data_IF_063573971684
#
_entry.id   IF_063573971684
#
_cell.length_a   1.000
_cell.length_b   1.000
_cell.length_c   1.000
_cell.angle_alpha   90.00
_cell.angle_beta   90.00
_cell.angle_gamma   90.00
#
_symmetry.space_group_name_H-M   'P 1'
#
loop_
_entity.id
_entity.type
_entity.pdbx_description
1 polymer ?
#
# COMPACT_ATOMS: atom_id res chain seq x y z
N UNK A 1 15.07 -10.01 11.30
CA UNK A 1 13.80 -9.32 11.20
C UNK A 1 14.06 -8.09 10.66
N UNK A 2 14.19 -7.35 11.10
CA UNK A 2 14.93 -5.95 10.21
C UNK A 2 15.59 -5.82 8.77
N UNK A 3 15.31 -4.89 8.08
CA UNK A 3 15.59 -4.67 6.78
C UNK A 3 16.74 -4.63 6.78
N UNK A 4 17.95 -5.35 5.76
CA UNK A 4 19.31 -4.30 5.96
C UNK A 4 19.03 -2.79 5.95
N UNK A 5 18.60 -2.30 5.08
CA UNK A 5 18.59 -0.72 4.46
C UNK A 5 17.99 -0.16 5.78
N UNK A 6 17.55 -0.60 6.68
CA UNK A 6 16.72 -0.47 7.67
C UNK A 6 17.83 -0.20 9.34
N UNK A 7 18.31 -1.22 9.60
CA UNK A 7 19.64 -1.35 10.22
C UNK A 7 20.52 0.19 10.23
N UNK A 8 21.12 0.48 9.22
CA UNK A 8 22.00 1.59 9.32
C UNK A 8 21.28 3.04 9.94
N UNK A 9 19.77 3.25 9.48
CA UNK A 9 19.49 4.72 9.96
C UNK A 9 18.85 4.65 11.07
N UNK A 10 18.82 3.31 12.14
CA UNK A 10 18.32 2.91 13.35
C UNK A 10 19.81 3.64 14.25
N UNK A 11 20.68 3.54 13.63
CA UNK A 11 22.42 3.37 15.36
C UNK A 11 22.60 5.15 13.87
N UNK A 12 22.24 5.50 12.97
CA UNK A 12 23.44 6.60 12.24
C UNK A 12 23.41 7.48 13.31
N UNK A 13 24.77 8.25 13.29
CA UNK A 13 24.76 9.49 14.05
C UNK A 13 23.37 10.70 14.05
N UNK A 14 23.44 10.74 12.45
CA UNK A 14 22.39 11.93 12.45
C UNK A 14 21.20 11.46 11.53
N UNK A 15 20.27 11.59 11.35
CA UNK A 15 18.64 11.37 10.87
C UNK A 15 18.85 11.51 9.05
N UNK A 16 19.37 10.26 8.42
CA UNK A 16 19.62 10.21 7.14
C UNK A 16 18.62 11.23 6.21
N UNK A 17 18.45 12.38 5.33
CA UNK A 17 17.67 12.86 4.47
C UNK A 17 17.41 12.17 3.53
N UNK A 18 16.21 10.71 4.42
CA UNK A 18 15.23 10.41 3.60
C UNK A 18 14.18 10.67 3.42
N UNK A 19 12.93 9.98 2.97
CA UNK A 19 10.97 9.98 3.31
C UNK A 19 10.56 9.40 3.93
N UNK A 20 11.58 8.25 4.65
CA UNK A 20 10.64 7.30 5.56
C UNK A 20 11.63 7.39 7.27
N UNK A 21 13.10 8.41 7.07
CA UNK A 21 13.00 8.48 8.43
C UNK A 21 12.85 9.87 8.65
N UNK A 22 12.51 10.78 10.20
CA UNK A 22 13.04 12.24 10.30
C UNK A 22 12.84 12.30 11.92
N UNK A 23 13.33 13.08 12.42
CA UNK A 23 13.15 13.43 13.66
C UNK A 23 12.04 14.21 13.81
N UNK A 24 11.67 14.30 15.22
CA UNK A 24 10.02 14.73 15.38
C UNK A 24 10.67 14.98 17.00
N UNK A 25 10.58 16.41 17.54
CA UNK A 25 10.61 16.32 18.76
C UNK A 25 11.95 15.97 19.60
N UNK A 26 13.00 16.32 18.47
CA UNK A 26 14.29 15.73 18.94
C UNK A 26 14.69 14.18 18.79
N UNK A 27 13.66 13.17 18.62
CA UNK A 27 13.83 11.68 18.66
C UNK A 27 13.52 11.44 16.86
N UNK A 28 14.45 10.88 16.23
CA UNK A 28 14.22 10.22 15.23
C UNK A 28 12.95 9.05 15.26
N UNK A 29 12.26 9.26 14.38
CA UNK A 29 11.31 8.05 14.04
C UNK A 29 11.39 7.31 12.57
N UNK A 30 11.04 6.22 12.46
CA UNK A 30 11.17 5.67 11.20
C UNK A 30 9.70 5.56 10.62
N UNK A 31 9.19 5.36 9.26
CA UNK A 31 8.20 4.66 8.90
C UNK A 31 8.40 3.62 8.52
N UNK A 32 7.32 2.84 8.84
CA UNK A 32 7.50 1.00 8.52
C UNK A 32 6.73 0.27 8.43
N UNK A 33 6.92 -1.11 7.50
CA UNK A 33 5.42 -2.08 7.35
C UNK A 33 6.18 -3.06 8.02
N UNK A 34 4.96 -3.05 9.02
CA UNK A 34 5.61 -4.44 9.97
C UNK A 34 4.85 -5.62 9.45
N UNK A 35 5.04 -6.54 8.82
CA UNK A 35 4.41 -7.82 9.09
C UNK A 35 4.45 -8.54 10.29
N UNK A 36 3.08 -9.57 10.24
CA UNK A 36 2.96 -10.08 11.48
C UNK A 36 2.80 -11.61 10.78
N UNK A 37 3.00 -12.48 11.97
CA UNK A 37 2.75 -13.67 11.55
C UNK A 37 1.53 -14.46 13.05
N UNK A 38 0.93 -13.63 13.22
CA UNK A 38 0.06 -13.56 14.33
C UNK A 38 -1.41 -14.03 13.33
N UNK A 39 -2.39 -14.71 14.23
CA UNK A 39 -3.63 -15.55 13.65
C UNK A 39 -4.66 -13.93 14.09
N UNK A 40 -4.71 -13.28 14.88
CA UNK A 40 -5.29 -12.24 14.83
C UNK A 40 -5.60 -11.17 14.10
N UNK A 41 -6.66 -10.80 13.01
CA UNK A 41 -6.84 -10.05 12.07
C UNK A 41 -6.41 -8.98 12.26
N UNK A 42 -7.06 -8.56 13.58
CA UNK A 42 -6.96 -6.98 14.24
C UNK A 42 -5.96 -6.58 14.86
N UNK A 43 -4.80 -7.54 14.94
CA UNK A 43 -3.46 -7.29 14.89
C UNK A 43 -3.71 -6.41 16.60
N UNK A 44 -4.21 -6.99 17.67
CA UNK A 44 -4.74 -5.83 18.34
C UNK A 44 -3.21 -5.89 19.46
N UNK A 45 -2.53 -7.06 19.56
CA UNK A 45 -1.69 -7.50 20.59
C UNK A 45 -0.14 -6.29 20.08
N UNK A 46 -0.21 -6.45 18.82
CA UNK A 46 0.93 -6.00 17.93
C UNK A 46 0.57 -4.28 18.04
N UNK A 47 -0.73 -4.21 17.40
CA UNK A 47 -0.93 -2.36 17.87
C UNK A 47 -0.49 -1.68 18.92
N UNK A 48 -1.06 -2.18 20.08
CA UNK A 48 -1.01 -1.91 21.14
C UNK A 48 0.64 -1.74 21.72
N UNK A 49 1.38 -2.84 21.46
CA UNK A 49 2.78 -2.52 21.63
C UNK A 49 3.58 -1.57 20.78
N UNK A 50 3.31 -1.29 19.34
CA UNK A 50 3.50 0.32 19.06
C UNK A 50 2.67 1.10 19.50
N UNK A 51 1.86 1.20 19.73
CA UNK A 51 1.38 2.52 20.71
C UNK A 51 2.56 2.52 22.08
N UNK A 52 2.33 1.75 22.78
CA UNK A 52 3.09 1.38 23.76
C UNK A 52 4.93 1.67 24.02
N UNK A 53 4.96 1.60 22.82
CA UNK A 53 6.69 2.08 22.31
C UNK A 53 6.93 3.72 21.95
N UNK A 54 5.36 4.17 22.20
CA UNK A 54 5.13 5.91 21.58
C UNK A 54 5.40 5.86 19.85
N UNK A 55 4.99 4.58 19.05
CA UNK A 55 4.81 4.85 17.77
C UNK A 55 3.11 5.34 17.59
N UNK A 56 2.94 5.24 16.30
CA UNK A 56 1.52 5.67 15.75
C UNK A 56 1.28 4.36 14.58
N UNK A 57 0.10 4.24 14.18
CA UNK A 57 -0.68 3.57 13.05
C UNK A 57 -1.34 4.02 12.63
N UNK A 58 -1.17 4.03 11.18
CA UNK A 58 -1.89 4.98 10.25
C UNK A 58 -2.56 3.51 9.23
N UNK A 59 -2.40 2.49 9.11
CA UNK A 59 -2.82 1.47 8.28
C UNK A 59 -2.48 0.21 8.65
N UNK A 60 -3.66 -0.60 8.57
CA UNK A 60 -3.71 -2.27 9.04
C UNK A 60 -4.12 -2.55 7.33
N UNK A 61 -3.67 -3.66 6.81
CA UNK A 61 -3.40 -4.45 5.78
C UNK A 61 -4.17 -5.85 6.27
N UNK A 62 -5.18 -6.15 5.82
CA UNK A 62 -6.56 -7.18 6.22
C UNK A 62 -5.69 -8.69 5.71
N UNK A 63 -5.09 -8.57 4.25
CA UNK A 63 -5.02 -9.34 3.16
C UNK A 63 -3.49 -9.93 3.71
N UNK A 64 -2.97 -9.49 4.26
CA UNK A 64 -1.31 -9.66 4.64
C UNK A 64 -1.19 -9.32 5.90
N UNK A 65 -1.89 -9.54 6.74
CA UNK A 65 -1.95 -9.31 8.37
C UNK A 65 -0.19 -8.29 8.37
N UNK A 66 -0.25 -7.08 8.24
CA UNK A 66 0.64 -5.70 8.16
C UNK A 66 0.25 -4.47 8.87
N UNK A 67 1.16 -3.85 9.45
CA UNK A 67 0.60 -2.62 9.50
C UNK A 67 1.79 -1.75 9.13
N UNK A 68 1.10 -0.52 8.80
CA UNK A 68 2.03 0.61 8.37
C UNK A 68 1.93 1.65 9.68
N UNK A 69 3.20 1.48 9.85
CA UNK A 69 3.48 2.69 11.39
C UNK A 69 4.49 3.41 11.15
N UNK A 70 4.51 4.31 12.09
CA UNK A 70 5.76 5.30 12.67
C UNK A 70 6.16 4.96 13.93
N UNK A 71 7.54 4.63 13.94
CA UNK A 71 7.94 3.92 15.22
C UNK A 71 9.03 4.83 15.70
N UNK A 72 9.38 5.17 16.91
CA UNK A 72 10.77 5.66 17.48
C UNK A 72 11.99 4.42 16.88
N UNK A 73 13.06 4.99 16.42
CA UNK A 73 14.02 4.29 15.70
C UNK A 73 15.03 3.09 16.44
N UNK A 74 14.66 3.86 17.92
CA UNK A 74 15.36 3.09 19.30
C UNK A 74 14.23 1.80 19.93
N UNK A 75 13.07 1.82 19.26
CA UNK A 75 12.01 0.47 19.56
C UNK A 75 12.11 0.12 18.63
N UNK A 76 12.62 0.08 17.71
CA UNK A 76 12.56 -0.94 16.51
C UNK A 76 13.09 -2.23 16.35
N UNK A 77 13.92 -2.36 17.47
CA UNK A 77 14.75 -3.70 17.59
C UNK A 77 14.04 -4.46 18.52
N UNK A 78 13.55 -3.99 19.72
CA UNK A 78 11.83 -4.49 20.68
C UNK A 78 11.21 -5.37 19.70
N UNK A 79 10.30 -4.26 19.21
CA UNK A 79 9.22 -4.42 18.25
C UNK A 79 9.18 -6.01 17.28
N UNK A 80 10.96 -5.92 16.88
CA UNK A 80 11.63 -7.10 16.02
C UNK A 80 11.53 -8.14 16.49
N UNK A 81 12.17 -8.22 18.10
CA UNK A 81 12.29 -8.92 19.00
C UNK A 81 10.70 -10.12 19.16
N UNK A 82 9.91 -9.45 19.18
CA UNK A 82 8.28 -10.01 19.53
C UNK A 82 8.54 -11.64 18.59
N UNK A 83 7.58 -12.66 19.01
CA UNK A 83 7.00 -13.57 18.42
C UNK A 83 6.28 -13.49 17.21
N UNK A 84 5.63 -12.45 17.66
CA UNK A 84 4.19 -12.26 16.41
C UNK A 84 4.76 -11.58 15.06
N UNK A 85 6.08 -11.03 15.13
CA UNK A 85 6.56 -10.33 14.34
C UNK A 85 7.57 -11.00 13.28
N UNK A 86 7.15 -11.17 12.10
CA UNK A 86 7.88 -11.75 11.12
C UNK A 86 8.80 -10.95 10.53
N UNK A 87 8.66 -9.63 10.27
CA UNK A 87 9.50 -8.83 9.54
C UNK A 87 9.43 -7.19 9.25
N UNK A 88 10.49 -6.42 9.91
CA UNK A 88 9.61 -4.80 9.76
C UNK A 88 10.49 -4.46 8.72
N UNK A 89 10.15 -3.53 7.94
CA UNK A 89 10.96 -2.82 6.27
C UNK A 89 10.40 -1.40 6.78
N UNK A 90 11.55 -0.45 5.79
CA UNK A 90 11.36 0.82 5.70
C UNK A 90 9.62 1.11 4.55
N UNK A 91 8.78 1.93 4.91
CA UNK A 91 7.51 1.86 3.86
C UNK A 91 7.53 3.55 3.52
N UNK A 92 8.31 2.83 1.59
CA UNK A 92 8.98 3.48 0.98
C UNK A 92 7.87 4.22 0.46
N UNK A 93 8.12 5.87 -0.26
CA UNK A 93 7.33 6.43 -1.10
C UNK A 93 8.05 5.19 -2.59
N UNK A 94 6.90 4.92 -3.37
CA UNK A 94 7.16 4.03 -4.90
C UNK A 94 6.84 5.28 -6.06
N UNK A 95 8.40 5.45 -6.41
CA UNK A 95 8.74 6.26 -7.50
C UNK A 95 8.55 5.66 -9.01
N UNK A 96 7.75 5.98 -9.48
CA UNK A 96 7.26 5.70 -10.91
C UNK A 96 8.36 5.49 -11.96
N UNK A 97 8.99 4.23 -11.98
CA UNK A 97 9.61 3.54 -13.19
C UNK A 97 9.05 3.00 -14.17
N UNK A 98 9.91 3.78 -15.09
CA UNK A 98 9.61 3.45 -16.90
C UNK A 98 9.48 1.90 -17.10
N UNK A 99 8.49 1.30 -17.13
CA UNK A 99 8.81 -0.21 -17.65
C UNK A 99 8.21 -0.53 -19.26
N UNK A 100 9.86 -1.36 -19.72
CA UNK A 100 9.73 -1.89 -20.95
C UNK A 100 9.20 -3.43 -20.52
N UNK A 101 7.39 -3.42 -20.34
CA UNK A 101 6.80 -4.36 -19.84
C UNK A 101 6.87 -5.67 -20.62
N UNK A 102 6.75 -5.22 -22.45
CA UNK A 102 6.45 -5.91 -23.32
C UNK A 102 7.81 -6.49 -24.12
N UNK A 103 8.47 -5.86 -23.39
CA UNK A 103 10.20 -6.66 -23.51
C UNK A 103 10.16 -7.42 -22.53
N UNK A 104 10.56 -7.02 -21.37
CA UNK A 104 10.82 -7.85 -20.00
C UNK A 104 9.79 -9.37 -19.99
N UNK A 105 8.30 -8.94 -20.43
CA UNK A 105 7.18 -9.74 -19.91
C UNK A 105 7.24 -10.75 -20.62
N UNK A 106 8.18 -10.63 -22.11
CA UNK A 106 7.43 -11.18 -23.37
C UNK A 106 6.37 -11.49 -23.65
N UNK A 107 5.61 -10.64 -23.34
CA UNK A 107 3.91 -10.22 -23.82
C UNK A 107 4.35 -10.09 -25.17
N UNK A 108 4.80 -9.92 -25.77
CA UNK A 108 4.87 -9.58 -27.35
C UNK A 108 4.98 -10.73 -28.15
N UNK A 109 6.01 -11.46 -27.76
CA UNK A 109 5.61 -13.16 -28.23
C UNK A 109 4.43 -14.26 -27.64
N UNK A 110 3.78 -14.18 -26.48
CA UNK A 110 2.52 -14.65 -26.83
C UNK A 110 1.48 -14.05 -27.10
N UNK A 111 1.33 -13.06 -27.38
CA UNK A 111 0.34 -12.43 -28.75
C UNK A 111 0.14 -12.49 -29.95
N UNK A 112 1.68 -12.57 -30.13
CA UNK A 112 1.56 -12.76 -31.75
C UNK A 112 2.29 -14.05 -32.20
N UNK A 113 1.56 -15.27 -31.59
CA UNK A 113 2.19 -16.47 -31.98
C UNK A 113 1.14 -17.19 -33.12
N UNK A 114 0.35 -16.33 -34.21
CA UNK A 114 -0.23 -16.58 -34.90
C UNK A 114 -0.32 -15.16 -35.95
N UNK A 115 0.13 -15.52 -37.12
CA UNK A 115 0.41 -14.49 -38.33
C UNK A 115 -1.15 -13.93 -38.72
N UNK A 116 -1.26 -12.82 -38.46
CA UNK A 116 -2.24 -11.68 -39.03
C UNK A 116 -2.77 -10.59 -38.58
N UNK A 117 -3.07 -9.83 -39.08
CA UNK A 117 -4.38 -8.76 -39.47
C UNK A 117 -5.20 -8.75 -38.24
N UNK A 118 -4.59 -7.25 -37.34
CA UNK A 118 -5.68 -7.05 -36.23
C UNK A 118 -7.14 -6.92 -36.82
N UNK A 119 -8.18 -7.52 -36.32
CA UNK A 119 -8.45 -7.67 -34.99
C UNK A 119 -8.21 -9.29 -34.16
N UNK A 120 -7.60 -10.00 -35.16
CA UNK A 120 -7.51 -11.16 -34.29
C UNK A 120 -6.05 -11.67 -33.95
N UNK A 121 -6.50 -11.69 -32.43
CA UNK A 121 -5.44 -12.23 -31.72
C UNK A 121 -5.46 -13.61 -31.88
N UNK A 122 -5.04 -14.58 -32.08
CA UNK A 122 -4.57 -15.93 -31.76
C UNK A 122 -4.33 -16.40 -30.85
N UNK A 123 -3.61 -15.53 -29.90
CA UNK A 123 -2.51 -15.87 -28.93
C UNK A 123 -3.91 -15.92 -27.66
N UNK A 124 -3.24 -15.60 -26.27
CA UNK A 124 -3.74 -15.31 -24.94
C UNK A 124 -4.16 -13.89 -25.01
N UNK A 125 -5.29 -13.55 -25.25
CA UNK A 125 -5.79 -12.24 -25.25
C UNK A 125 -6.32 -11.80 -23.56
N UNK A 126 -5.95 -12.80 -22.38
CA UNK A 126 -6.44 -12.21 -21.07
C UNK A 126 -7.94 -11.85 -21.22
N UNK A 127 -8.72 -12.76 -21.89
CA UNK A 127 -9.93 -12.46 -21.81
C UNK A 127 -10.67 -13.22 -20.33
N UNK A 128 -11.30 -12.50 -19.72
CA UNK A 128 -11.96 -13.17 -18.03
C UNK A 128 -10.79 -12.89 -17.56
N UNK A 129 -9.70 -12.30 -17.34
CA UNK A 129 -8.96 -11.95 -16.20
C UNK A 129 -9.02 -10.69 -15.59
N UNK A 130 -9.36 -10.34 -14.62
CA UNK A 130 -9.99 -8.91 -13.99
C UNK A 130 -7.91 -8.61 -13.64
N UNK A 131 -7.22 -7.10 -13.83
CA UNK A 131 -6.44 -6.91 -13.39
C UNK A 131 -6.68 -5.36 -12.73
N UNK A 132 -5.69 -5.20 -11.64
CA UNK A 132 -5.72 -4.15 -10.95
C UNK A 132 -4.78 -3.10 -10.92
N UNK A 133 -4.88 -2.22 -11.25
CA UNK A 133 -3.75 -0.83 -11.57
C UNK A 133 -4.16 -0.10 -10.58
N UNK A 134 -2.77 0.32 -9.42
CA UNK A 134 -2.94 1.27 -8.53
C UNK A 134 -2.02 1.83 -9.13
N UNK A 135 -3.00 2.87 -9.26
CA UNK A 135 -1.94 4.39 -9.70
C UNK A 135 -2.58 6.01 -9.58
N UNK A 136 -2.10 6.90 -10.07
CA UNK A 136 -3.03 8.28 -10.27
C UNK A 136 -4.11 8.49 -10.92
N UNK A 137 -4.56 7.24 -11.43
CA UNK A 137 -5.90 7.33 -12.38
C UNK A 137 -5.76 6.47 -13.45
N UNK A 138 -7.18 6.21 -14.07
CA UNK A 138 -6.92 5.85 -15.45
C UNK A 138 -8.17 6.72 -16.48
N UNK A 139 -7.88 7.03 -17.86
CA UNK A 139 -8.56 7.42 -18.63
C UNK A 139 -9.59 6.55 -19.13
N UNK A 140 -10.53 5.85 -18.05
CA UNK A 140 -11.30 4.90 -18.71
C UNK A 140 -12.37 5.01 -20.06
N UNK A 141 -12.34 6.50 -20.33
CA UNK A 141 -13.41 6.63 -21.59
C UNK A 141 -12.11 6.69 -22.88
N UNK A 142 -11.01 6.62 -22.76
CA UNK A 142 -10.25 6.49 -24.00
C UNK A 142 -10.89 4.16 -24.17
N UNK A 143 -10.16 4.56 -25.62
CA UNK A 143 -10.88 3.30 -26.33
C UNK A 143 -10.40 2.46 -26.26
N UNK A 144 -9.06 1.98 -25.82
CA UNK A 144 -8.61 0.84 -25.28
C UNK A 144 -9.28 0.56 -24.31
N UNK A 145 -10.37 0.94 -23.42
CA UNK A 145 -11.04 0.32 -22.37
C UNK A 145 -12.21 0.39 -22.55
N UNK A 146 -12.88 0.49 -23.94
CA UNK A 146 -14.32 0.56 -24.39
C UNK A 146 -14.13 -1.60 -24.71
N UNK A 147 -14.89 -2.20 -24.93
CA UNK A 147 -15.13 -3.56 -25.10
C UNK A 147 -15.98 -3.45 -26.64
N UNK A 148 -16.30 -4.66 -27.01
CA UNK A 148 -16.54 -4.81 -28.27
C UNK A 148 -17.89 -4.11 -28.71
N UNK A 149 -18.85 -4.57 -27.73
CA UNK A 149 -20.03 -3.61 -27.62
C UNK A 149 -20.37 -2.19 -27.15
N UNK A 150 -19.13 -1.71 -26.98
CA UNK A 150 -19.17 -0.22 -26.43
C UNK A 150 -19.24 0.12 -25.28
N UNK A 151 -19.19 -1.03 -24.22
CA UNK A 151 -19.28 -1.35 -22.76
C UNK A 151 -17.63 -0.74 -22.38
N UNK A 152 -17.85 -0.20 -20.84
CA UNK A 152 -16.69 0.20 -20.20
C UNK A 152 -16.08 -1.39 -19.38
N UNK A 153 -14.33 -1.67 -20.02
CA UNK A 153 -14.11 -2.80 -19.60
C UNK A 153 -13.27 -2.39 -18.06
N UNK A 154 -12.78 -1.19 -17.57
CA UNK A 154 -12.88 -0.36 -16.37
C UNK A 154 -14.14 -0.72 -15.93
N UNK A 155 -13.87 -1.95 -14.42
CA UNK A 155 -15.27 -1.98 -13.87
C UNK A 155 -15.46 -1.64 -12.41
N UNK A 156 -13.91 -0.72 -12.13
CA UNK A 156 -14.02 0.02 -10.74
C UNK A 156 -13.16 0.77 -10.76
N UNK A 157 -13.52 2.15 -10.03
CA UNK A 157 -12.18 3.23 -10.37
C UNK A 157 -12.02 3.82 -8.94
N UNK A 158 -10.94 3.44 -7.96
CA UNK A 158 -11.65 3.78 -6.48
C UNK A 158 -10.23 4.67 -6.16
N UNK A 159 -10.58 5.86 -5.57
CA UNK A 159 -10.13 7.05 -5.55
C UNK A 159 -9.29 6.96 -3.74
N UNK A 160 -8.02 6.16 -3.28
CA UNK A 160 -7.72 5.95 -2.22
C UNK A 160 -7.22 7.02 -1.42
N UNK A 161 -7.18 8.37 -2.47
CA UNK A 161 -6.84 10.24 -1.78
C UNK A 161 -7.45 10.70 -0.83
N UNK A 162 -8.65 10.15 -0.76
CA UNK A 162 -9.85 10.66 0.15
C UNK A 162 -9.87 9.92 1.43
N UNK A 163 -9.99 8.83 1.13
CA UNK A 163 -9.39 8.39 2.54
C UNK A 163 -8.66 8.28 3.45
N UNK A 164 -7.40 8.94 3.29
CA UNK A 164 -6.23 9.38 3.52
C UNK A 164 -6.83 10.89 4.49
N UNK A 165 -7.55 11.31 3.75
CA UNK A 165 -8.05 12.86 4.04
C UNK A 165 -8.77 12.99 4.80
N UNK A 166 -9.67 12.05 4.94
CA UNK A 166 -10.95 11.64 5.99
C UNK A 166 -10.13 11.04 7.06
N UNK A 167 -9.62 10.51 7.16
CA UNK A 167 -8.61 9.59 8.54
C UNK A 167 -8.14 10.65 8.86
N UNK A 168 -7.24 12.21 7.99
CA UNK A 168 -6.08 12.75 8.68
C UNK A 168 -6.36 14.35 8.70
N UNK A 169 -7.82 13.98 9.19
CA UNK A 169 -8.27 15.78 9.50
C UNK A 169 -7.58 15.89 10.77
N UNK A 170 -6.82 17.02 10.71
CA UNK A 170 -5.63 17.64 11.62
C UNK A 170 -4.40 16.60 12.15
N UNK A 171 -4.08 15.65 11.76
CA UNK A 171 -3.46 14.77 11.60
C UNK A 171 -2.15 14.45 10.42
N UNK A 172 -1.41 14.38 10.23
CA UNK A 172 0.09 14.09 9.48
C UNK A 172 0.54 12.88 10.16
N UNK A 173 1.36 12.20 8.89
CA UNK A 173 1.73 10.83 8.43
C UNK A 173 2.84 10.91 9.73
N UNK A 174 3.55 12.13 10.39
CA UNK A 174 4.55 12.32 11.16
C UNK A 174 3.77 12.59 12.81
N UNK A 175 2.96 12.53 13.19
CA UNK A 175 2.31 12.64 14.23
C UNK A 175 2.21 11.66 14.96
N UNK A 176 3.25 11.27 16.10
CA UNK A 176 3.31 10.35 16.57
C UNK A 176 2.26 9.98 17.93
N UNK A 177 1.93 8.83 18.27
CA UNK A 177 0.77 8.65 19.45
C UNK A 177 -0.66 8.51 19.28
N UNK A 178 -0.50 8.07 17.68
CA UNK A 178 -1.92 7.72 17.06
C UNK A 178 -2.06 6.50 16.95
N UNK A 179 -3.34 5.85 16.76
CA UNK A 179 -4.00 4.82 16.16
C UNK A 179 -5.21 5.30 15.15
N UNK A 180 -5.11 5.14 14.46
CA UNK A 180 -6.33 5.85 12.94
C UNK A 180 -6.63 4.26 12.24
N UNK A 181 -6.01 3.30 12.49
CA UNK A 181 -6.30 2.07 11.68
C UNK A 181 -7.26 1.27 11.86
N UNK A 182 -8.10 1.70 12.93
CA UNK A 182 -9.24 0.97 13.36
C UNK A 182 -10.43 1.98 12.37
N UNK A 183 -10.11 3.15 12.08
CA UNK A 183 -11.04 4.11 10.99
C UNK A 183 -10.88 3.34 9.66
N UNK A 184 -10.12 2.50 8.94
CA UNK A 184 -10.40 1.64 7.78
C UNK A 184 -10.64 0.32 8.16
N UNK A 185 -11.58 0.10 9.25
CA UNK A 185 -12.42 -1.34 9.38
C UNK A 185 -13.29 -1.37 8.42
N UNK A 186 -13.58 -1.84 7.70
CA UNK A 186 -14.74 -2.67 6.62
C UNK A 186 -16.21 -2.08 6.87
N UNK A 187 -16.63 -2.61 8.43
CA UNK A 187 -17.04 -2.03 9.08
C UNK A 187 -17.97 -0.38 9.85
N UNK A 188 -16.76 0.29 9.88
CA UNK A 188 -16.32 1.39 10.49
C UNK A 188 -17.42 2.50 9.35
N UNK A 189 -18.49 3.21 10.36
CA UNK A 189 -19.11 4.61 9.51
C UNK A 189 -18.27 5.39 8.19
N UNK A 190 -17.40 5.61 8.68
CA UNK A 190 -15.69 6.40 7.47
C UNK A 190 -16.15 5.76 6.24
N UNK A 191 -15.43 4.23 6.68
CA UNK A 191 -15.52 3.07 5.64
C UNK A 191 -16.10 2.67 5.06
N UNK A 192 -17.31 2.48 5.39
CA UNK A 192 -19.27 2.57 4.47
C UNK A 192 -19.33 3.38 3.96
N UNK A 193 -19.34 4.87 4.33
CA UNK A 193 -19.60 6.31 3.49
C UNK A 193 -18.93 6.15 2.28
N UNK A 194 -17.68 5.61 2.79
CA UNK A 194 -16.34 5.83 1.31
C UNK A 194 -17.08 4.36 0.37
N UNK A 195 -17.42 3.20 0.72
CA UNK A 195 -17.35 2.39 -0.09
C UNK A 195 -18.88 2.79 -0.44
N UNK A 196 -19.82 3.36 0.03
CA UNK A 196 -21.09 3.60 -0.85
C UNK A 196 -21.04 4.94 -2.00
N UNK A 197 -19.83 5.51 -1.77
CA UNK A 197 -19.27 6.72 -2.80
C UNK A 197 -18.43 5.98 -3.97
N UNK A 198 -17.78 4.98 -3.64
CA UNK A 198 -17.23 3.93 -5.03
C UNK A 198 -18.25 3.39 -5.70
N UNK A 199 -19.68 3.26 -4.76
CA UNK A 199 -20.33 1.98 -5.83
C UNK A 199 -21.33 3.41 -6.63
N UNK A 200 -21.11 4.97 -6.62
CA UNK A 200 -21.83 5.64 -7.21
C UNK A 200 -21.01 6.40 -7.91
N UNK A 201 -19.90 6.14 -8.13
CA UNK A 201 -18.67 7.31 -8.52
C UNK A 201 -18.20 7.28 -9.77
N UNK A 202 -19.34 6.47 -10.47
CA UNK A 202 -18.83 6.78 -12.19
C UNK A 202 -20.13 8.41 -12.83
#
# INVERSE_FOLDING_TARGET
>A
KIARDLQPVLTAATTPAINWARDVNGRRYVKVLIVSNSDDAELAALRSAVMSAGGSIYYRYSSVLALAALVPADKVGGLAARSDVQSISPNRLMTRSASTIESVSGTAAVRNTGTTSYPSISGYSGKGIGIAVLDSGISWQHANFVGDGGESRVRESVNFTKVGDAVRAGVTDWTPGIDVSGTLNPASPTMQTYLGKIQNGF
#
